data_IF_628799516572
#
_entry.id   IF_628799516572
#
_cell.length_a   1.000
_cell.length_b   1.000
_cell.length_c   1.000
_cell.angle_alpha   90.00
_cell.angle_beta   90.00
_cell.angle_gamma   90.00
#
_symmetry.space_group_name_H-M   'P 1'
#
loop_
_entity.id
_entity.type
_entity.pdbx_description
1 polymer ?
#
# COMPACT_ATOMS: atom_id res chain seq x y z
N UNK A 1 33.69 -98.69 -9.55
CA UNK A 1 33.77 -98.37 -10.81
C UNK A 1 35.31 -97.29 -11.14
N UNK A 2 35.99 -97.58 -11.43
CA UNK A 2 37.08 -96.72 -12.25
C UNK A 2 37.10 -96.89 -13.45
N UNK A 3 36.97 -96.19 -14.01
CA UNK A 3 37.50 -95.76 -15.80
C UNK A 3 38.83 -95.36 -15.67
N UNK A 4 40.00 -95.89 -15.91
CA UNK A 4 41.08 -95.53 -15.83
C UNK A 4 41.53 -94.91 -17.44
N UNK A 5 40.70 -93.47 -17.38
CA UNK A 5 40.96 -92.91 -18.76
C UNK A 5 43.00 -92.53 -18.90
N UNK A 6 42.96 -93.07 -20.36
CA UNK A 6 44.43 -92.93 -20.70
C UNK A 6 44.83 -91.58 -20.83
N UNK A 7 46.29 -91.27 -21.16
CA UNK A 7 47.17 -90.17 -21.67
C UNK A 7 46.56 -89.86 -23.16
N UNK A 8 45.90 -88.61 -23.27
CA UNK A 8 45.90 -87.35 -24.07
C UNK A 8 47.19 -86.88 -24.47
N UNK A 9 47.87 -87.42 -25.83
CA UNK A 9 49.10 -87.13 -26.06
C UNK A 9 48.69 -85.26 -26.15
N UNK A 10 49.02 -84.24 -25.87
CA UNK A 10 49.12 -82.87 -26.09
C UNK A 10 49.22 -82.71 -27.69
N UNK A 11 48.29 -81.93 -28.49
CA UNK A 11 48.40 -81.87 -29.79
C UNK A 11 49.62 -81.30 -30.64
N UNK A 12 49.47 -81.92 -31.44
CA UNK A 12 51.10 -81.24 -32.19
C UNK A 12 50.85 -80.69 -33.29
N UNK A 13 51.43 -79.52 -33.77
CA UNK A 13 51.44 -78.96 -35.29
C UNK A 13 51.98 -79.98 -36.41
N UNK A 14 51.15 -79.84 -37.29
CA UNK A 14 50.98 -80.56 -38.26
C UNK A 14 51.25 -79.99 -39.51
N UNK A 15 52.18 -80.06 -40.73
CA UNK A 15 52.62 -79.06 -41.92
C UNK A 15 52.57 -80.08 -43.01
N UNK A 16 51.98 -79.66 -44.06
CA UNK A 16 51.58 -80.26 -45.54
C UNK A 16 52.39 -79.77 -46.73
N UNK A 17 52.64 -80.06 -47.41
CA UNK A 17 53.23 -79.90 -48.93
C UNK A 17 52.14 -79.25 -49.91
N UNK A 18 52.63 -78.94 -50.93
CA UNK A 18 51.24 -77.75 -51.30
C UNK A 18 50.55 -79.20 -52.62
N UNK A 19 50.64 -80.62 -52.25
CA UNK A 19 50.21 -81.68 -52.87
C UNK A 19 49.25 -82.10 -51.99
N UNK A 20 48.92 -82.07 -50.71
CA UNK A 20 48.72 -82.07 -49.09
C UNK A 20 49.15 -83.48 -48.32
N UNK A 21 50.55 -83.53 -48.97
CA UNK A 21 50.80 -84.99 -48.21
C UNK A 21 52.13 -84.23 -46.56
N UNK A 22 52.48 -85.12 -45.49
CA UNK A 22 52.68 -84.88 -44.73
C UNK A 22 54.30 -83.94 -45.08
N UNK A 23 54.34 -82.75 -44.13
CA UNK A 23 55.82 -82.41 -44.99
C UNK A 23 56.86 -82.66 -43.88
N UNK A 24 57.37 -83.88 -44.30
CA UNK A 24 58.41 -85.05 -43.96
C UNK A 24 59.75 -84.15 -43.53
N UNK A 25 60.53 -83.86 -42.54
CA UNK A 25 61.44 -82.85 -42.52
C UNK A 25 61.63 -81.71 -43.12
N UNK A 26 60.46 -81.10 -43.00
CA UNK A 26 60.20 -79.80 -43.01
C UNK A 26 60.62 -79.10 -42.04
N UNK A 27 60.85 -77.78 -41.97
CA UNK A 27 61.86 -76.71 -41.01
C UNK A 27 60.74 -75.87 -41.09
N UNK A 28 60.37 -75.58 -39.17
CA UNK A 28 59.55 -74.73 -39.02
C UNK A 28 60.58 -73.21 -38.03
N UNK A 29 60.51 -72.15 -38.72
CA UNK A 29 60.83 -71.02 -38.35
C UNK A 29 60.56 -69.93 -37.51
N UNK A 30 60.60 -69.89 -36.93
CA UNK A 30 59.71 -68.73 -35.86
C UNK A 30 60.43 -67.21 -35.37
N UNK A 31 59.99 -65.95 -35.77
CA UNK A 31 60.64 -65.20 -35.63
C UNK A 31 59.62 -64.19 -34.71
N UNK A 32 60.28 -63.15 -34.38
CA UNK A 32 59.64 -61.98 -33.47
C UNK A 32 58.18 -61.49 -35.12
N UNK A 33 57.63 -61.17 -34.09
CA UNK A 33 56.15 -60.50 -35.21
C UNK A 33 56.59 -59.10 -35.94
N UNK A 34 56.23 -59.28 -36.99
CA UNK A 34 57.02 -57.82 -38.14
C UNK A 34 58.38 -58.19 -38.34
N UNK A 35 59.11 -59.27 -38.06
CA UNK A 35 59.92 -59.49 -38.38
C UNK A 35 60.80 -60.78 -39.18
N UNK A 36 61.20 -60.79 -40.42
CA UNK A 36 61.88 -62.26 -40.46
C UNK A 36 63.20 -62.64 -40.75
N UNK A 37 63.74 -61.85 -39.65
CA UNK A 37 65.53 -62.19 -39.24
C UNK A 37 65.49 -62.41 -37.93
N UNK A 38 65.10 -62.12 -37.29
CA UNK A 38 64.91 -62.00 -35.80
C UNK A 38 64.40 -63.13 -34.95
N UNK A 39 65.24 -64.53 -35.14
CA UNK A 39 64.38 -65.63 -34.67
C UNK A 39 63.97 -65.42 -33.54
N UNK A 40 62.71 -66.16 -32.73
CA UNK A 40 62.26 -66.20 -31.73
C UNK A 40 62.37 -67.17 -31.13
N UNK A 41 62.30 -68.09 -29.49
CA UNK A 41 61.90 -69.12 -29.12
C UNK A 41 61.10 -69.95 -29.30
N UNK A 42 60.98 -71.09 -29.47
CA UNK A 42 59.46 -71.78 -29.65
C UNK A 42 60.11 -73.00 -28.91
N UNK A 43 58.88 -73.35 -27.79
CA UNK A 43 58.84 -74.70 -27.12
C UNK A 43 58.29 -75.90 -27.19
N UNK A 44 58.87 -76.79 -26.76
CA UNK A 44 58.20 -78.57 -26.89
C UNK A 44 57.44 -78.85 -25.96
N UNK A 45 57.04 -77.90 -25.21
CA UNK A 45 56.25 -78.18 -23.81
C UNK A 45 55.44 -76.73 -23.74
N UNK A 46 54.10 -76.91 -23.20
CA UNK A 46 53.39 -75.74 -22.58
C UNK A 46 53.76 -74.74 -21.59
N UNK A 47 54.46 -75.69 -21.02
CA UNK A 47 55.43 -74.24 -19.71
C UNK A 47 56.30 -73.87 -19.56
N UNK A 48 56.89 -74.02 -21.16
CA UNK A 48 57.65 -73.38 -21.91
C UNK A 48 58.93 -73.79 -20.96
N UNK A 49 59.24 -74.75 -20.68
CA UNK A 49 60.37 -75.88 -19.70
C UNK A 49 61.70 -75.69 -21.05
N UNK A 50 61.29 -76.41 -22.10
CA UNK A 50 62.51 -76.85 -22.69
C UNK A 50 61.91 -75.96 -24.56
N UNK A 51 62.79 -75.52 -24.51
CA UNK A 51 63.25 -74.69 -26.19
C UNK A 51 63.05 -75.59 -27.47
N UNK A 52 62.46 -75.62 -27.98
CA UNK A 52 62.73 -76.20 -29.10
C UNK A 52 64.03 -76.13 -29.65
N UNK A 53 64.84 -76.77 -31.04
CA UNK A 53 65.62 -76.47 -31.76
C UNK A 53 65.68 -75.32 -32.88
N UNK A 54 66.12 -74.54 -33.40
CA UNK A 54 66.21 -73.43 -34.48
C UNK A 54 67.06 -74.33 -35.95
N UNK A 55 66.25 -74.46 -37.01
CA UNK A 55 65.06 -74.42 -37.08
C UNK A 55 64.07 -75.71 -36.60
N UNK A 56 62.87 -75.56 -36.24
CA UNK A 56 62.23 -76.32 -35.38
C UNK A 56 61.87 -77.52 -36.62
N UNK A 57 62.76 -79.14 -36.60
CA UNK A 57 62.39 -80.26 -37.88
C UNK A 57 61.23 -80.74 -37.87
N UNK A 58 60.73 -80.95 -38.56
CA UNK A 58 58.87 -82.05 -38.38
C UNK A 58 59.05 -83.41 -38.41
N UNK A 59 58.68 -84.09 -37.91
CA UNK A 59 59.19 -85.56 -37.97
C UNK A 59 58.52 -86.63 -39.01
N UNK A 60 58.83 -87.53 -39.49
CA UNK A 60 58.48 -88.79 -40.38
C UNK A 60 56.59 -88.53 -40.28
N UNK A 61 55.53 -87.68 -39.54
CA UNK A 61 54.64 -87.58 -39.77
C UNK A 61 53.95 -86.25 -40.25
N UNK A 62 55.18 -85.56 -40.64
CA UNK A 62 55.25 -83.79 -40.75
C UNK A 62 54.69 -82.86 -39.74
N UNK A 63 54.96 -83.66 -38.25
CA UNK A 63 54.56 -82.55 -37.23
C UNK A 63 55.78 -82.23 -35.95
N UNK A 64 55.50 -81.56 -35.18
CA UNK A 64 56.29 -80.80 -33.85
C UNK A 64 55.12 -80.28 -33.02
N UNK A 65 56.03 -80.80 -32.11
CA UNK A 65 55.03 -79.94 -30.49
C UNK A 65 56.04 -78.39 -30.63
N UNK A 66 55.38 -77.92 -31.10
CA UNK A 66 54.91 -76.22 -31.20
C UNK A 66 54.63 -75.02 -30.01
N UNK A 67 54.81 -74.45 -29.32
CA UNK A 67 54.38 -73.34 -28.38
C UNK A 67 54.77 -72.28 -28.88
N UNK A 68 54.43 -71.02 -28.30
CA UNK A 68 54.52 -69.98 -28.64
C UNK A 68 54.18 -69.19 -27.28
N UNK A 69 55.08 -67.97 -27.56
CA UNK A 69 54.86 -66.95 -26.34
C UNK A 69 54.75 -65.70 -26.86
N UNK A 70 53.35 -64.90 -27.10
CA UNK A 70 53.43 -63.79 -27.50
C UNK A 70 53.38 -64.05 -29.07
N UNK A 71 53.00 -62.68 -30.20
CA UNK A 71 53.10 -62.75 -31.40
C UNK A 71 54.42 -62.95 -32.35
N UNK A 72 54.12 -64.21 -33.13
CA UNK A 72 55.15 -65.02 -33.99
C UNK A 72 54.92 -64.51 -35.44
N UNK A 73 55.85 -64.36 -36.18
CA UNK A 73 55.86 -64.74 -37.76
C UNK A 73 56.44 -65.89 -37.90
N UNK A 74 55.50 -66.59 -38.15
CA UNK A 74 56.03 -68.32 -38.52
C UNK A 74 56.00 -68.60 -40.02
N UNK A 75 57.28 -69.26 -40.44
CA UNK A 75 57.48 -69.96 -41.81
C UNK A 75 57.86 -71.09 -41.77
N UNK A 76 57.02 -71.88 -42.62
CA UNK A 76 57.58 -73.36 -43.11
C UNK A 76 57.84 -73.41 -44.37
N UNK A 77 59.01 -74.32 -44.11
CA UNK A 77 59.72 -74.87 -45.66
C UNK A 77 59.88 -75.91 -45.41
N UNK A 78 60.24 -76.55 -46.91
CA UNK A 78 60.09 -77.99 -46.97
C UNK A 78 61.51 -78.10 -47.05
N UNK A 79 61.81 -79.61 -47.03
CA UNK A 79 63.38 -80.34 -46.55
C UNK A 79 64.51 -80.01 -47.32
N UNK A 80 64.29 -78.94 -48.50
CA UNK A 80 64.97 -78.75 -49.15
C UNK A 80 65.40 -76.69 -49.28
N UNK A 81 64.37 -76.29 -48.02
CA UNK A 81 64.36 -74.81 -47.44
C UNK A 81 63.86 -74.10 -48.54
N UNK A 82 62.80 -74.65 -49.75
CA UNK A 82 61.21 -73.72 -50.26
C UNK A 82 60.48 -73.54 -49.43
N UNK A 83 59.82 -72.17 -49.44
CA UNK A 83 58.69 -71.37 -48.31
C UNK A 83 57.87 -72.53 -49.19
N UNK A 84 56.99 -73.29 -47.63
CA UNK A 84 55.86 -73.84 -47.81
C UNK A 84 54.36 -72.63 -47.87
N UNK A 85 54.66 -72.63 -46.57
CA UNK A 85 53.39 -71.16 -46.20
C UNK A 85 54.07 -70.56 -44.80
N UNK A 86 53.86 -69.03 -44.82
CA UNK A 86 53.92 -68.07 -43.94
C UNK A 86 52.96 -67.56 -43.38
N UNK A 87 53.11 -67.10 -42.35
CA UNK A 87 52.16 -66.00 -41.61
C UNK A 87 52.40 -65.13 -40.50
N UNK A 88 51.84 -63.55 -40.23
CA UNK A 88 52.86 -62.51 -39.21
C UNK A 88 51.20 -62.92 -38.39
N UNK A 89 51.67 -62.13 -37.05
CA UNK A 89 50.98 -62.38 -36.26
C UNK A 89 50.05 -63.48 -35.43
N UNK A 90 50.81 -64.79 -35.76
CA UNK A 90 50.67 -65.44 -35.24
C UNK A 90 50.71 -65.83 -33.35
N UNK A 91 49.48 -65.40 -32.50
CA UNK A 91 50.19 -65.52 -30.93
C UNK A 91 49.04 -66.61 -30.04
N UNK A 92 49.30 -66.52 -29.29
CA UNK A 92 48.73 -67.40 -28.40
C UNK A 92 47.62 -66.72 -27.80
N UNK A 93 46.77 -67.43 -27.39
CA UNK A 93 45.28 -67.39 -26.65
C UNK A 93 44.96 -66.39 -25.59
N UNK A 94 46.47 -66.64 -24.75
CA UNK A 94 46.73 -65.54 -23.31
C UNK A 94 47.17 -64.28 -23.80
N UNK A 95 47.70 -64.25 -24.34
CA UNK A 95 48.73 -63.07 -24.83
C UNK A 95 47.35 -62.11 -26.15
N UNK A 96 46.92 -62.99 -26.51
CA UNK A 96 45.74 -62.30 -27.38
C UNK A 96 44.62 -61.85 -26.70
N UNK A 97 43.91 -62.32 -25.14
CA UNK A 97 43.03 -62.37 -23.90
C UNK A 97 43.92 -61.05 -23.71
N UNK A 98 45.00 -61.04 -23.07
CA UNK A 98 45.93 -59.60 -22.70
C UNK A 98 45.79 -58.56 -23.53
N UNK A 99 46.32 -58.79 -24.56
CA UNK A 99 46.35 -57.03 -25.33
C UNK A 99 44.64 -57.07 -25.64
N UNK A 100 43.99 -57.86 -25.53
CA UNK A 100 42.61 -57.08 -25.53
C UNK A 100 41.99 -56.25 -24.03
N UNK A 101 42.49 -56.93 -23.19
CA UNK A 101 42.74 -56.29 -22.11
C UNK A 101 43.23 -55.33 -21.63
N UNK A 102 44.53 -54.94 -21.83
CA UNK A 102 44.87 -53.94 -22.09
C UNK A 102 45.14 -52.85 -23.17
N UNK A 103 44.19 -53.07 -24.27
CA UNK A 103 43.93 -52.07 -25.70
C UNK A 103 42.80 -51.59 -25.44
N UNK A 104 41.74 -51.97 -24.72
CA UNK A 104 40.67 -51.28 -24.38
C UNK A 104 40.62 -50.02 -23.62
N UNK A 105 41.87 -50.17 -22.79
CA UNK A 105 42.34 -49.40 -21.58
C UNK A 105 43.02 -47.97 -22.52
N UNK A 106 43.09 -47.41 -23.71
CA UNK A 106 43.79 -46.63 -23.65
C UNK A 106 44.87 -45.92 -23.05
N UNK A 107 45.85 -46.51 -22.39
CA UNK A 107 46.71 -46.11 -21.18
C UNK A 107 46.41 -45.45 -19.94
N UNK A 108 45.08 -45.85 -19.49
CA UNK A 108 44.90 -45.32 -18.40
C UNK A 108 44.66 -46.76 -17.63
N UNK A 109 44.88 -47.11 -16.58
CA UNK A 109 45.21 -48.26 -15.43
C UNK A 109 43.17 -48.27 -14.54
N UNK A 110 42.23 -49.37 -14.85
CA UNK A 110 41.35 -49.47 -13.98
C UNK A 110 40.26 -48.83 -14.17
N UNK A 111 38.95 -49.09 -13.96
CA UNK A 111 37.91 -48.83 -13.98
C UNK A 111 37.90 -47.26 -13.08
N UNK A 112 38.31 -47.83 -11.67
CA UNK A 112 38.44 -47.33 -10.29
C UNK A 112 38.65 -46.12 -9.92
N UNK A 113 39.94 -45.44 -11.25
CA UNK A 113 40.21 -44.17 -11.48
C UNK A 113 38.94 -43.32 -11.81
N UNK A 114 38.60 -43.70 -12.72
CA UNK A 114 37.15 -43.03 -13.43
C UNK A 114 36.31 -42.90 -12.75
N UNK A 115 35.89 -44.07 -11.79
CA UNK A 115 34.62 -44.04 -10.80
C UNK A 115 35.21 -43.02 -9.46
N UNK A 116 36.46 -42.89 -9.24
CA UNK A 116 36.84 -41.72 -8.20
C UNK A 116 36.47 -40.51 -8.38
N UNK A 117 37.13 -39.97 -10.14
CA UNK A 117 36.71 -38.48 -10.43
C UNK A 117 35.73 -38.22 -10.48
N UNK A 118 34.66 -39.65 -10.75
CA UNK A 118 33.39 -39.03 -10.98
C UNK A 118 32.27 -38.69 -9.61
N UNK A 119 32.88 -39.60 -8.59
CA UNK A 119 32.42 -39.37 -6.78
C UNK A 119 32.93 -38.19 -6.82
N UNK A 120 34.47 -37.74 -7.25
CA UNK A 120 34.77 -35.83 -6.53
C UNK A 120 33.99 -35.19 -7.73
N UNK A 121 33.28 -35.48 -8.91
CA UNK A 121 32.73 -34.79 -9.84
C UNK A 121 30.82 -34.53 -8.90
N UNK A 122 30.46 -35.60 -8.51
CA UNK A 122 29.18 -35.36 -7.77
C UNK A 122 29.36 -34.50 -6.42
N UNK A 123 30.72 -34.78 -5.54
CA UNK A 123 30.80 -33.93 -4.64
C UNK A 123 30.54 -32.75 -4.96
N UNK A 124 31.51 -32.09 -5.42
CA UNK A 124 31.87 -30.77 -6.23
C UNK A 124 30.32 -30.46 -6.21
N UNK A 125 29.13 -31.04 -7.40
CA UNK A 125 28.27 -30.55 -7.79
C UNK A 125 26.91 -30.46 -6.85
N UNK A 126 26.91 -31.85 -5.58
CA UNK A 126 26.44 -31.59 -4.25
C UNK A 126 26.72 -29.91 -3.52
N UNK A 127 27.70 -29.88 -3.70
CA UNK A 127 28.13 -28.35 -2.68
C UNK A 127 27.40 -27.16 -3.59
N UNK A 128 27.75 -27.07 -5.00
CA UNK A 128 27.00 -25.95 -5.90
C UNK A 128 26.08 -25.85 -5.41
N UNK A 129 25.01 -27.24 -5.47
CA UNK A 129 23.98 -27.12 -5.19
C UNK A 129 23.19 -26.20 -3.72
N UNK A 130 23.83 -27.24 -3.01
CA UNK A 130 23.87 -26.78 -1.53
C UNK A 130 23.85 -25.36 -1.49
N UNK A 131 25.10 -24.84 -2.04
CA UNK A 131 25.52 -22.87 -1.94
C UNK A 131 24.52 -22.56 -2.90
N UNK A 132 23.95 -22.84 -3.94
CA UNK A 132 22.57 -22.07 -4.56
C UNK A 132 21.40 -22.21 -3.69
N UNK A 133 21.17 -23.34 -3.29
CA UNK A 133 19.57 -23.62 -2.63
C UNK A 133 19.87 -22.25 -0.98
N UNK A 134 20.87 -22.46 -0.29
CA UNK A 134 21.21 -21.44 0.47
C UNK A 134 21.11 -20.11 0.28
N UNK A 135 21.93 -19.88 -0.98
CA UNK A 135 21.27 -17.93 -1.58
C UNK A 135 20.05 -18.14 -1.67
N UNK A 136 18.94 -18.81 -2.51
CA UNK A 136 17.97 -18.95 -2.88
C UNK A 136 17.00 -18.79 -1.60
N UNK A 137 17.53 -19.32 -0.41
CA UNK A 137 16.34 -19.24 0.66
C UNK A 137 16.63 -17.95 1.33
N UNK A 138 18.23 -17.71 1.38
CA UNK A 138 18.15 -16.22 1.66
C UNK A 138 17.43 -15.38 1.15
N UNK A 139 17.47 -14.80 -0.42
CA UNK A 139 16.33 -14.33 -1.26
C UNK A 139 15.35 -14.37 -1.11
N UNK A 140 14.71 -15.55 -0.74
CA UNK A 140 12.95 -15.72 -0.37
C UNK A 140 12.89 -14.55 0.88
N UNK A 141 13.93 -15.04 2.33
CA UNK A 141 13.92 -14.72 3.52
C UNK A 141 13.84 -12.96 3.44
N UNK A 142 15.00 -12.40 2.52
CA UNK A 142 14.69 -10.90 2.47
C UNK A 142 13.28 -10.56 1.88
N UNK A 143 13.24 -11.29 0.57
CA UNK A 143 11.68 -10.53 -0.18
C UNK A 143 10.68 -11.05 0.69
N UNK A 144 10.15 -11.96 1.42
CA UNK A 144 9.06 -12.15 2.65
C UNK A 144 9.45 -11.13 4.00
N UNK A 145 10.59 -10.36 4.14
CA UNK A 145 10.86 -9.39 5.07
C UNK A 145 10.47 -8.29 4.32
N UNK A 146 10.68 -7.88 3.23
CA UNK A 146 10.69 -6.58 2.28
C UNK A 146 9.26 -6.16 1.76
N UNK A 147 8.53 -7.59 1.77
CA UNK A 147 7.09 -7.24 1.71
C UNK A 147 6.38 -7.10 2.56
N UNK A 148 6.76 -7.57 4.37
CA UNK A 148 6.03 -7.22 5.69
C UNK A 148 6.23 -6.00 5.47
N UNK A 149 7.44 -5.26 5.82
CA UNK A 149 7.77 -4.18 6.21
C UNK A 149 7.42 -2.62 4.96
N UNK A 150 6.80 -3.61 3.78
CA UNK A 150 6.13 -2.50 2.64
C UNK A 150 4.85 -2.42 3.19
N UNK A 151 4.15 -3.31 3.46
CA UNK A 151 2.57 -3.43 4.11
C UNK A 151 2.75 -2.70 5.12
N UNK A 152 3.36 -3.14 6.24
CA UNK A 152 3.96 -1.74 7.72
C UNK A 152 4.06 -0.43 6.77
N UNK A 153 4.39 -0.06 6.05
CA UNK A 153 4.90 1.59 5.89
C UNK A 153 3.67 1.92 5.35
N UNK A 154 2.66 0.94 4.24
CA UNK A 154 1.66 1.62 3.51
C UNK A 154 0.42 1.56 4.69
N UNK A 155 0.34 1.12 5.48
CA UNK A 155 -0.61 0.81 6.43
C UNK A 155 -0.56 2.94 7.17
N UNK A 156 0.57 2.44 7.83
CA UNK A 156 1.32 3.36 8.71
C UNK A 156 1.50 4.66 8.15
N UNK A 157 1.08 5.11 6.52
CA UNK A 157 1.32 6.36 5.59
C UNK A 157 0.07 6.41 5.43
N UNK A 158 -0.96 5.90 5.40
CA UNK A 158 -2.49 5.70 4.93
C UNK A 158 -3.18 6.37 5.91
N UNK A 159 -2.89 5.40 7.21
CA UNK A 159 -3.17 5.72 8.71
C UNK A 159 -2.90 7.09 8.86
N UNK A 160 -2.11 7.60 9.09
CA UNK A 160 -1.08 8.82 9.39
C UNK A 160 -1.86 10.01 8.36
N UNK A 161 -2.16 9.79 6.86
CA UNK A 161 -2.82 10.79 6.12
C UNK A 161 -4.08 11.06 6.16
N UNK A 162 -4.96 9.96 6.49
CA UNK A 162 -6.47 9.69 6.85
C UNK A 162 -6.46 10.47 8.25
N UNK A 163 -5.34 10.38 9.44
CA UNK A 163 -5.77 10.88 10.62
C UNK A 163 -5.48 12.59 10.50
N UNK A 164 -4.37 13.03 9.27
CA UNK A 164 -3.96 14.36 9.21
C UNK A 164 -5.20 14.97 8.66
N UNK A 165 -5.86 14.39 7.94
CA UNK A 165 -6.72 14.93 6.72
C UNK A 165 -8.42 15.23 7.69
N UNK A 166 -8.61 13.65 8.33
CA UNK A 166 -9.99 14.06 8.92
C UNK A 166 -9.64 14.85 10.11
N UNK A 167 -8.47 15.11 10.90
CA UNK A 167 -8.11 16.40 11.69
C UNK A 167 -8.32 18.07 11.02
N UNK A 168 -7.89 17.76 10.06
CA UNK A 168 -7.86 19.32 9.15
C UNK A 168 -9.20 19.60 9.22
N UNK A 169 -10.15 18.28 8.23
CA UNK A 169 -11.83 18.51 8.33
C UNK A 169 -12.69 18.88 9.23
N UNK A 170 -12.33 18.07 10.46
CA UNK A 170 -13.11 19.19 11.54
C UNK A 170 -12.53 20.15 12.16
N UNK A 171 -11.35 21.16 11.91
CA UNK A 171 -11.15 22.14 12.48
C UNK A 171 -11.71 22.84 11.36
N UNK A 172 -11.88 22.46 9.76
CA UNK A 172 -12.64 23.21 8.64
C UNK A 172 -13.77 23.68 9.37
N UNK A 173 -14.49 22.26 9.64
CA UNK A 173 -16.13 22.10 10.21
C UNK A 173 -16.43 22.73 11.33
N UNK A 174 -15.31 23.22 12.29
CA UNK A 174 -15.51 23.68 13.87
C UNK A 174 -15.55 25.47 13.67
N UNK A 175 -14.48 25.89 12.82
CA UNK A 175 -14.26 27.29 12.00
C UNK A 175 -15.52 27.64 11.31
N UNK A 176 -16.60 26.71 10.13
CA UNK A 176 -17.80 27.47 9.82
C UNK A 176 -18.60 27.71 10.32
N UNK A 177 -18.48 26.30 11.53
CA UNK A 177 -19.25 27.10 12.52
C UNK A 177 -19.99 27.83 13.64
N UNK A 178 -18.20 28.20 13.88
CA UNK A 178 -18.12 29.55 14.76
C UNK A 178 -18.47 30.79 13.87
N UNK A 179 -17.94 30.43 12.61
CA UNK A 179 -17.84 31.38 11.68
C UNK A 179 -19.49 32.35 11.42
N UNK A 180 -20.45 30.92 11.27
CA UNK A 180 -21.86 31.15 11.13
C UNK A 180 -22.88 31.36 12.21
N UNK A 181 -22.51 31.11 13.60
CA UNK A 181 -23.19 31.27 14.62
C UNK A 181 -22.62 32.93 15.02
N UNK A 182 -21.37 33.29 14.42
CA UNK A 182 -20.81 35.07 14.63
C UNK A 182 -21.86 35.62 13.83
N UNK A 183 -21.77 35.43 12.77
CA UNK A 183 -22.68 35.92 11.55
C UNK A 183 -24.21 35.96 12.33
N UNK A 184 -24.42 35.15 12.30
CA UNK A 184 -25.99 34.55 13.12
C UNK A 184 -26.38 35.88 14.38
N UNK A 185 -25.11 35.95 15.23
CA UNK A 185 -25.20 37.04 15.86
C UNK A 185 -25.23 37.90 15.69
N UNK A 186 -24.34 38.75 14.72
CA UNK A 186 -24.27 39.74 13.96
C UNK A 186 -25.66 39.84 13.46
N UNK A 187 -26.65 39.58 13.02
CA UNK A 187 -28.18 39.88 12.69
C UNK A 187 -29.38 40.19 12.81
N UNK A 188 -28.93 39.20 14.60
CA UNK A 188 -29.95 39.38 15.19
C UNK A 188 -30.11 41.13 15.84
N UNK A 189 -31.34 41.37 16.28
CA UNK A 189 -31.79 42.70 17.15
C UNK A 189 -30.42 42.82 18.39
N UNK A 190 -29.57 43.89 18.25
CA UNK A 190 -28.60 44.09 19.60
C UNK A 190 -29.49 43.97 20.84
N UNK A 191 -28.88 44.02 22.35
CA UNK A 191 -29.24 43.86 23.56
C UNK A 191 -29.49 45.36 23.40
N UNK A 192 -30.82 45.75 24.10
CA UNK A 192 -31.44 47.35 23.75
C UNK A 192 -31.84 47.84 22.54
N UNK A 193 -31.91 46.77 21.82
CA UNK A 193 -33.00 47.41 20.45
C UNK A 193 -34.13 47.08 20.66
N UNK A 194 -34.86 47.71 19.52
CA UNK A 194 -36.82 47.90 19.81
C UNK A 194 -37.15 47.00 17.92
N UNK A 195 -38.21 46.08 17.92
CA UNK A 195 -38.50 45.30 17.79
C UNK A 195 -40.22 45.88 17.69
N UNK A 196 -40.51 46.04 16.60
CA UNK A 196 -42.02 46.34 16.21
C UNK A 196 -42.65 45.28 15.46
N UNK A 197 -43.89 45.07 16.09
CA UNK A 197 -44.77 43.94 15.27
C UNK A 197 -46.48 44.07 15.79
N UNK A 198 -46.96 43.82 14.56
CA UNK A 198 -48.45 43.50 15.43
C UNK A 198 -48.90 42.25 16.14
N UNK A 199 -47.83 41.36 15.89
CA UNK A 199 -48.11 40.19 16.50
C UNK A 199 -48.06 40.44 18.24
N UNK A 200 -48.91 40.22 19.04
CA UNK A 200 -48.82 40.14 20.41
C UNK A 200 -48.31 39.06 21.03
N UNK A 201 -47.33 37.86 20.51
CA UNK A 201 -46.33 36.97 20.80
C UNK A 201 -45.02 37.76 21.01
N UNK A 202 -44.11 37.13 22.02
CA UNK A 202 -43.25 37.05 22.50
C UNK A 202 -42.16 37.16 21.48
N UNK A 203 -41.43 38.23 20.91
CA UNK A 203 -40.30 38.10 19.82
C UNK A 203 -39.53 36.54 20.31
N UNK A 204 -39.10 36.03 21.24
CA UNK A 204 -38.54 35.20 21.35
C UNK A 204 -38.99 33.81 20.77
N UNK A 205 -40.47 33.11 21.04
CA UNK A 205 -41.52 32.87 19.89
C UNK A 205 -40.76 32.84 18.38
N UNK A 206 -41.28 34.08 17.82
CA UNK A 206 -41.33 34.52 16.78
C UNK A 206 -39.75 34.60 16.21
N UNK A 207 -39.19 34.92 16.71
CA UNK A 207 -37.28 35.39 16.45
C UNK A 207 -36.65 34.24 16.71
N UNK A 208 -37.10 33.24 17.52
CA UNK A 208 -35.88 32.25 18.19
C UNK A 208 -35.13 32.48 18.71
N UNK A 209 -34.90 33.27 19.63
CA UNK A 209 -33.96 33.81 20.77
C UNK A 209 -33.80 34.93 21.19
N UNK A 210 -33.17 35.58 22.04
CA UNK A 210 -33.30 36.71 23.29
C UNK A 210 -34.69 36.56 24.00
N UNK A 211 -34.05 37.47 24.83
CA UNK A 211 -35.45 37.74 26.30
C UNK A 211 -36.11 39.17 26.01
N UNK A 212 -36.93 39.21 25.95
CA UNK A 212 -37.90 40.54 25.45
C UNK A 212 -39.06 41.17 26.55
N UNK A 213 -38.80 42.38 26.41
CA UNK A 213 -40.00 43.26 27.42
C UNK A 213 -40.61 44.15 26.81
N UNK A 214 -41.48 44.44 26.74
CA UNK A 214 -42.96 45.82 26.08
C UNK A 214 -42.50 46.56 26.82
N UNK A 215 -42.12 47.90 25.94
CA UNK A 215 -41.95 49.64 26.43
C UNK A 215 -42.92 50.29 25.63
N UNK A 216 -42.75 51.38 25.97
CA UNK A 216 -43.40 52.65 25.36
C UNK A 216 -44.88 52.02 25.34
N UNK A 217 -45.41 51.39 26.59
CA UNK A 217 -46.88 50.89 26.06
C UNK A 217 -47.95 52.13 26.41
N UNK A 218 -48.75 52.82 25.60
CA UNK A 218 -49.77 53.79 25.02
C UNK A 218 -48.78 54.83 24.93
N UNK A 219 -47.67 54.83 24.40
CA UNK A 219 -46.97 56.00 23.98
C UNK A 219 -46.24 55.84 22.51
N UNK A 220 -45.95 57.31 22.19
CA UNK A 220 -45.04 57.48 20.97
C UNK A 220 -43.48 57.94 21.50
N UNK A 221 -42.77 57.03 20.70
CA UNK A 221 -41.67 57.37 20.85
C UNK A 221 -41.14 58.33 19.93
N UNK A 222 -40.08 59.11 20.89
CA UNK A 222 -38.99 60.52 20.75
C UNK A 222 -37.98 60.10 20.86
N UNK A 223 -37.25 60.52 19.61
CA UNK A 223 -35.64 60.52 19.54
C UNK A 223 -34.93 60.94 20.37
N UNK A 224 -33.72 60.66 21.10
CA UNK A 224 -32.92 61.61 21.96
C UNK A 224 -32.51 62.40 21.56
N UNK A 225 -32.59 63.64 22.16
CA UNK A 225 -31.88 64.80 21.33
C UNK A 225 -30.81 65.77 21.83
N UNK A 226 -30.09 66.17 20.68
CA UNK A 226 -28.87 66.76 21.35
C UNK A 226 -28.75 68.16 21.08
N UNK A 227 -30.01 68.21 21.07
CA UNK A 227 -30.21 70.01 20.30
C UNK A 227 -30.55 70.33 21.60
N UNK A 228 -29.88 71.48 22.57
CA UNK A 228 -29.64 72.52 24.09
C UNK A 228 -30.75 73.02 24.08
N UNK A 229 -31.93 73.54 23.32
CA UNK A 229 -32.94 74.37 23.02
C UNK A 229 -34.36 73.33 23.18
N UNK A 230 -34.32 72.60 22.80
CA UNK A 230 -35.18 71.14 22.92
C UNK A 230 -35.44 70.90 24.52
N UNK A 231 -37.11 70.44 25.18
CA UNK A 231 -37.41 69.89 26.18
C UNK A 231 -36.15 69.20 26.93
N UNK A 232 -36.30 69.34 28.54
CA UNK A 232 -35.23 68.79 29.14
C UNK A 232 -35.91 67.18 28.64
N UNK A 233 -37.25 66.83 29.11
CA UNK A 233 -37.61 65.18 28.85
C UNK A 233 -36.53 64.56 28.16
N UNK A 234 -36.59 65.40 26.85
CA UNK A 234 -35.98 64.92 25.30
C UNK A 234 -34.68 63.98 25.49
N UNK A 235 -33.85 64.77 26.91
CA UNK A 235 -32.21 64.74 26.63
C UNK A 235 -31.79 63.40 27.79
N UNK A 236 -32.76 62.14 28.10
CA UNK A 236 -32.31 61.01 28.86
C UNK A 236 -33.21 60.06 28.26
N UNK A 237 -32.28 59.00 27.75
CA UNK A 237 -33.31 57.67 27.46
C UNK A 237 -33.89 56.87 28.25
N UNK A 238 -35.18 56.61 28.19
CA UNK A 238 -36.28 56.02 28.79
C UNK A 238 -37.39 57.24 29.69
N UNK A 239 -36.69 58.21 29.42
CA UNK A 239 -37.77 59.43 30.20
C UNK A 239 -39.09 59.41 29.47
N UNK A 240 -40.58 59.61 29.62
CA UNK A 240 -41.66 59.45 29.57
C UNK A 240 -42.34 60.87 29.65
N UNK A 241 -43.07 61.51 29.17
CA UNK A 241 -43.63 62.71 28.72
C UNK A 241 -45.16 62.84 27.97
N UNK A 242 -45.90 63.32 28.21
CA UNK A 242 -46.89 63.60 27.60
C UNK A 242 -48.29 63.16 28.75
N UNK A 243 -49.64 63.24 28.05
CA UNK A 243 -51.13 63.24 28.59
C UNK A 243 -51.97 63.03 27.53
N UNK A 244 -53.06 62.40 27.73
CA UNK A 244 -54.21 61.72 27.03
C UNK A 244 -55.08 62.78 26.66
N UNK A 245 -55.22 63.56 27.86
CA UNK A 245 -56.10 64.50 27.42
C UNK A 245 -55.67 66.42 28.38
N UNK A 246 -56.03 67.19 28.21
CA UNK A 246 -55.79 68.09 28.64
C UNK A 246 -57.11 69.48 29.12
N UNK A 247 -56.91 69.78 30.05
CA UNK A 247 -58.30 70.44 30.81
C UNK A 247 -57.64 72.23 30.60
N UNK A 248 -58.34 72.96 29.70
CA UNK A 248 -57.26 74.12 29.80
C UNK A 248 -57.62 74.62 31.55
N UNK A 249 -56.44 75.49 32.27
CA UNK A 249 -55.97 76.19 32.91
C UNK A 249 -56.68 77.44 33.12
N UNK A 250 -56.34 78.42 33.95
CA UNK A 250 -57.09 79.31 33.87
C UNK A 250 -55.61 80.23 32.97
N UNK A 251 -54.55 79.96 33.51
CA UNK A 251 -53.38 80.73 32.86
C UNK A 251 -53.31 80.50 31.68
N UNK A 252 -53.67 79.48 30.98
CA UNK A 252 -53.66 79.07 29.42
C UNK A 252 -55.01 80.10 28.54
N UNK A 253 -55.97 80.43 29.54
CA UNK A 253 -56.76 81.30 29.10
C UNK A 253 -56.53 82.77 28.78
N UNK A 254 -56.06 83.05 27.41
CA UNK A 254 -55.78 84.10 26.97
C UNK A 254 -56.42 85.53 27.43
N UNK A 255 -55.96 86.67 27.52
CA UNK A 255 -56.68 87.28 27.84
C UNK A 255 -57.76 88.17 27.50
N UNK A 256 -59.33 87.88 28.11
CA UNK A 256 -60.78 88.20 27.39
C UNK A 256 -61.39 89.14 28.43
N UNK A 257 -62.61 89.40 28.06
CA UNK A 257 -63.14 90.75 28.61
C UNK A 257 -64.68 90.16 28.29
N UNK A 258 -65.45 90.66 29.49
CA UNK A 258 -66.69 90.44 28.75
C UNK A 258 -67.56 92.16 29.16
N UNK A 259 -68.34 92.50 28.36
CA UNK A 259 -68.90 93.81 27.82
C UNK A 259 -70.47 93.33 28.77
N UNK A 260 -70.55 94.34 29.94
CA UNK A 260 -71.73 94.36 30.79
C UNK A 260 -72.16 95.89 30.51
N UNK A 261 -73.61 95.43 29.68
CA UNK A 261 -74.17 96.54 29.31
C UNK A 261 -75.17 97.34 30.54
N UNK A 262 -74.61 98.01 31.26
CA UNK A 262 -74.65 99.45 32.15
C UNK A 262 -75.89 100.04 31.58
N UNK A 263 -77.04 99.89 31.99
CA UNK A 263 -78.25 101.21 31.96
C UNK A 263 -77.74 102.24 32.80
N UNK A 264 -76.82 103.58 32.42
CA UNK A 264 -76.72 104.45 33.13
C UNK A 264 -77.80 105.16 32.90
N UNK A 265 -78.76 105.43 33.03
CA UNK A 265 -79.70 106.80 33.42
C UNK A 265 -79.13 107.78 33.19
N UNK A 266 -79.06 108.37 32.41
CA UNK A 266 -79.05 109.64 32.55
C UNK A 266 -80.16 110.42 32.47
N UNK A 267 -80.31 110.81 34.27
CA UNK A 267 -80.96 111.40 35.46
C UNK A 267 -82.57 110.96 35.20
N UNK A 268 -83.17 110.02 36.14
CA UNK A 268 -83.93 109.33 36.42
C UNK A 268 -83.56 109.42 38.25
N UNK A 269 -83.83 110.16 38.75
CA UNK A 269 -83.95 109.72 40.47
C UNK A 269 -85.50 109.32 40.71
N UNK A 270 -85.44 107.78 40.50
CA UNK A 270 -86.82 107.00 41.09
C UNK A 270 -86.33 106.88 42.52
N UNK A 271 -86.95 107.99 43.52
CA UNK A 271 -86.70 107.80 44.93
C UNK A 271 -87.66 106.81 45.36
N UNK A 272 -86.98 105.54 45.20
CA UNK A 272 -87.54 104.34 46.02
C UNK A 272 -86.55 104.74 47.72
N UNK A 273 -87.99 104.47 48.60
CA UNK A 273 -87.24 104.45 50.08
C UNK A 273 -86.85 102.68 50.25
N UNK A 274 -85.48 102.73 50.16
CA UNK A 274 -85.27 101.46 50.67
C UNK A 274 -83.83 101.84 51.83
N UNK A 275 -84.13 101.19 52.35
CA UNK A 275 -82.64 101.69 53.70
C UNK A 275 -81.85 100.45 53.72
N UNK A 276 -81.41 100.60 52.10
CA UNK A 276 -80.26 99.42 51.66
C UNK A 276 -79.34 99.95 51.26
N UNK A 277 -78.29 99.42 52.30
CA UNK A 277 -76.93 100.06 51.98
C UNK A 277 -76.57 99.71 50.72
N UNK A 278 -75.78 100.60 49.85
CA UNK A 278 -75.04 100.43 48.39
C UNK A 278 -73.98 99.77 48.82
N UNK A 279 -74.28 98.14 48.89
CA UNK A 279 -73.08 97.50 48.81
C UNK A 279 -73.06 97.36 47.11
N UNK A 280 -71.59 97.14 46.70
CA UNK A 280 -71.33 97.38 45.22
C UNK A 280 -71.58 95.63 44.80
N UNK A 281 -72.75 95.81 43.91
CA UNK A 281 -72.79 94.22 43.64
C UNK A 281 -72.37 94.13 42.19
N UNK A 282 -71.38 92.84 42.64
CA UNK A 282 -70.65 92.00 42.03
C UNK A 282 -71.48 91.62 40.92
N UNK A 283 -71.55 92.11 39.96
CA UNK A 283 -72.43 91.12 38.36
C UNK A 283 -71.22 90.52 37.90
N UNK A 284 -71.50 89.30 38.00
CA UNK A 284 -70.60 87.75 37.69
C UNK A 284 -71.66 87.96 36.34
N UNK A 285 -70.59 87.64 34.93
CA UNK A 285 -70.50 87.37 33.79
C UNK A 285 -70.80 85.55 33.75
N UNK A 286 -71.71 85.07 33.75
CA UNK A 286 -71.81 84.21 33.94
C UNK A 286 -70.72 83.22 33.01
N UNK A 287 -70.27 81.25 33.98
CA UNK A 287 -69.31 81.04 33.29
C UNK A 287 -69.43 80.11 31.79
N UNK A 288 -68.55 80.46 30.98
CA UNK A 288 -68.43 79.67 29.57
C UNK A 288 -67.52 78.56 29.29
N UNK A 289 -67.94 77.44 29.24
CA UNK A 289 -67.80 76.43 29.16
C UNK A 289 -67.43 75.59 30.25
N UNK A 290 -67.37 73.89 29.62
CA UNK A 290 -67.74 73.13 30.72
C UNK A 290 -66.37 72.51 31.52
N UNK A 291 -65.34 73.16 31.00
CA UNK A 291 -63.73 72.56 31.45
C UNK A 291 -63.64 71.45 31.12
N UNK A 292 -64.15 70.02 30.42
CA UNK A 292 -63.55 68.79 29.79
C UNK A 292 -62.52 68.60 29.39
N UNK A 293 -61.70 68.30 29.61
CA UNK A 293 -60.84 67.98 28.80
C UNK A 293 -60.98 67.18 27.86
N UNK A 294 -59.98 68.11 26.38
CA UNK A 294 -60.11 67.47 24.86
C UNK A 294 -59.01 66.83 24.79
N UNK A 295 -59.18 65.80 23.97
CA UNK A 295 -57.86 64.94 23.58
C UNK A 295 -56.90 65.65 22.56
N UNK A 296 -56.03 65.71 23.45
CA UNK A 296 -54.70 65.70 22.77
C UNK A 296 -53.92 64.29 21.95
N UNK A 297 -54.27 63.44 21.84
CA UNK A 297 -53.69 62.26 20.86
C UNK A 297 -54.06 62.56 19.51
N UNK A 298 -53.13 62.80 18.85
CA UNK A 298 -52.94 63.01 17.28
C UNK A 298 -53.70 61.00 16.62
N UNK A 299 -54.31 61.23 15.07
CA UNK A 299 -54.14 60.16 14.54
C UNK A 299 -53.13 58.94 15.10
N UNK A 300 -53.12 57.86 14.99
CA UNK A 300 -51.99 56.96 15.56
C UNK A 300 -52.31 55.54 14.72
N UNK A 301 -51.57 54.73 14.67
CA UNK A 301 -51.74 53.30 14.81
C UNK A 301 -50.73 52.73 15.64
N UNK A 302 -51.63 51.29 16.35
CA UNK A 302 -51.17 50.73 17.12
C UNK A 302 -50.57 49.62 16.75
N UNK A 303 -49.06 49.53 17.53
CA UNK A 303 -48.27 48.42 17.27
C UNK A 303 -48.20 47.77 18.48
N UNK A 304 -47.15 46.26 18.57
CA UNK A 304 -46.30 45.84 19.65
C UNK A 304 -44.88 46.34 19.29
N UNK A 305 -44.40 46.99 21.04
CA UNK A 305 -43.16 47.44 20.75
C UNK A 305 -42.40 46.95 21.70
N UNK A 306 -41.45 46.17 21.34
CA UNK A 306 -40.54 45.24 22.39
C UNK A 306 -39.64 45.95 22.69
N UNK A 307 -38.67 45.51 23.45
CA UNK A 307 -36.91 46.16 23.79
C UNK A 307 -36.31 44.40 24.18
N UNK A 308 -35.40 44.29 23.56
CA UNK A 308 -34.28 43.09 23.81
C UNK A 308 -33.72 43.06 24.98
N UNK A 309 -33.33 42.29 25.94
CA UNK A 309 -32.83 42.82 27.35
C UNK A 309 -31.63 41.51 27.47
N UNK A 310 -31.96 40.29 26.49
CA UNK A 310 -30.16 39.86 26.60
C UNK A 310 -30.22 38.96 25.21
#
# INVERSE_FOLDING_TARGET
MAATAGILVAPRFQAFDKLGRPLIGGRVEAYQAGSSTVALDTYSDPDRLFKNTWPVLLDDAGSAAIYISGAYYIRILDANGVLIAEGDGIADAYSVAKSIIDGLSGGSTTIESRVSDLESEVDDLQDQYNNQKDTFDAYKTSNNTALTTLGTNQTTALTNAISTQNSAMLAAVDALRVDMNNKIAGLQIKVGGLYFTESNANPASDLGYGSWSRVAQGMTLVSLSTNPLDPAWTKSVGSTYGEYAHALTTDENGPHSHTNGGVGAPNSRAWSNSSADPTPGAGNTGSSGLGTPHNNVQPSYVVNVWKRLS
#
